data_IF_136777794670
#
_entry.id   IF_136777794670
#
_cell.length_a   1.000
_cell.length_b   1.000
_cell.length_c   1.000
_cell.angle_alpha   90.00
_cell.angle_beta   90.00
_cell.angle_gamma   90.00
#
_symmetry.space_group_name_H-M   'P 1'
#
loop_
_entity.id
_entity.type
_entity.pdbx_description
1 polymer ?
#
# COMPACT_ATOMS: atom_id res chain seq x y z
N UNK A 1 20.91 2.93 30.18
CA UNK A 1 19.45 2.37 29.57
C UNK A 1 19.06 2.42 28.19
N UNK A 2 19.15 0.88 28.07
CA UNK A 2 18.78 0.54 26.60
C UNK A 2 16.72 1.00 26.61
N UNK A 3 16.64 2.17 25.56
CA UNK A 3 15.19 1.77 25.53
C UNK A 3 14.38 0.37 25.13
N UNK A 4 13.72 -0.11 25.50
CA UNK A 4 13.10 -1.04 25.82
C UNK A 4 12.03 -1.15 24.05
N UNK A 5 12.78 -1.72 23.51
CA UNK A 5 11.51 -1.82 22.34
C UNK A 5 10.23 -2.55 23.02
N UNK A 6 9.41 -0.96 22.65
CA UNK A 6 7.91 -1.36 22.69
C UNK A 6 7.85 -2.29 21.35
N UNK A 7 7.85 -3.23 21.78
CA UNK A 7 6.81 -4.30 20.81
C UNK A 7 5.13 -3.59 19.88
N UNK A 8 5.59 -2.94 19.02
CA UNK A 8 4.27 -2.17 18.50
C UNK A 8 3.34 -3.69 18.08
N UNK A 9 2.33 -3.31 18.75
CA UNK A 9 1.12 -4.40 18.62
C UNK A 9 1.06 -4.48 17.13
N UNK A 10 1.14 -5.92 16.44
CA UNK A 10 0.45 -6.37 14.97
C UNK A 10 -0.53 -5.18 15.04
N UNK A 11 -0.67 -4.38 13.86
CA UNK A 11 -1.34 -3.75 13.22
C UNK A 11 -2.84 -4.83 12.62
N UNK A 12 -4.05 -4.38 12.43
CA UNK A 12 -4.93 -5.71 12.04
C UNK A 12 -4.85 -6.13 10.29
N UNK A 13 -4.44 -5.61 9.91
CA UNK A 13 -3.38 -5.54 8.48
C UNK A 13 -2.52 -6.82 9.08
N UNK A 14 -1.78 -6.55 9.50
CA UNK A 14 -0.57 -7.56 9.46
C UNK A 14 -0.94 -8.50 10.37
N UNK A 15 -2.19 -8.80 11.27
CA UNK A 15 -2.50 -10.26 11.91
C UNK A 15 -3.46 -10.55 10.34
N UNK A 16 -3.99 -9.93 10.09
CA UNK A 16 -4.32 -10.30 8.65
C UNK A 16 -3.79 -11.24 7.53
N UNK A 17 -2.50 -10.60 7.75
CA UNK A 17 -1.52 -11.43 6.58
C UNK A 17 -1.12 -12.25 7.38
N UNK A 18 -0.55 -12.26 8.87
CA UNK A 18 0.21 -13.77 9.20
C UNK A 18 -0.95 -14.62 9.14
N UNK A 19 -2.14 -14.76 8.93
CA UNK A 19 -3.11 -15.86 9.64
C UNK A 19 -3.76 -16.58 8.03
N UNK A 20 -3.30 -15.68 6.87
CA UNK A 20 -3.25 -15.71 5.25
C UNK A 20 -3.21 -17.22 5.27
N UNK A 21 -4.39 -18.11 4.50
CA UNK A 21 -4.48 -19.11 4.05
C UNK A 21 -4.32 -19.40 2.63
N UNK A 22 -4.50 -20.41 1.94
CA UNK A 22 -4.80 -20.83 0.53
C UNK A 22 -6.62 -20.51 -0.18
N UNK A 23 -7.15 -20.34 1.07
CA UNK A 23 -8.45 -20.16 0.60
C UNK A 23 -8.75 -18.92 0.53
N UNK A 24 -9.96 -18.81 -0.07
CA UNK A 24 -10.80 -17.24 -0.82
C UNK A 24 -11.11 -16.76 0.79
N UNK A 25 -11.73 -17.10 1.48
CA UNK A 25 -11.97 -16.65 2.64
C UNK A 25 -11.04 -15.79 3.72
N UNK A 26 -9.69 -16.14 3.80
CA UNK A 26 -8.55 -15.47 4.50
C UNK A 26 -8.00 -15.09 3.63
N UNK A 27 -8.12 -14.51 2.08
CA UNK A 27 -7.58 -13.43 1.16
C UNK A 27 -8.67 -12.47 1.18
N UNK A 28 -9.92 -12.51 1.33
CA UNK A 28 -11.10 -11.74 1.26
C UNK A 28 -10.62 -11.05 2.74
N UNK A 29 -10.39 -11.67 4.10
CA UNK A 29 -10.02 -11.22 5.14
C UNK A 29 -9.04 -10.30 5.23
N UNK A 30 -8.06 -10.36 4.19
CA UNK A 30 -6.53 -9.64 3.90
C UNK A 30 -7.51 -8.63 3.26
N UNK A 31 -8.18 -8.39 2.28
CA UNK A 31 -8.18 -7.54 1.53
C UNK A 31 -9.39 -6.44 2.38
N UNK A 32 -10.46 -7.00 3.14
CA UNK A 32 -11.05 -6.05 3.85
C UNK A 32 -10.37 -5.18 4.73
N UNK A 33 -8.87 -6.14 5.77
CA UNK A 33 -8.68 -5.54 6.46
C UNK A 33 -7.53 -4.41 5.57
N UNK A 34 -7.30 -4.47 4.28
CA UNK A 34 -5.86 -3.48 3.90
C UNK A 34 -7.19 -2.43 3.58
N UNK A 35 -8.00 -2.51 2.99
CA UNK A 35 -9.01 -1.39 2.87
C UNK A 35 -8.95 -0.92 4.10
N UNK A 36 -8.97 -1.03 5.06
CA UNK A 36 -9.31 0.16 6.11
C UNK A 36 -8.22 0.18 6.77
N UNK A 37 -7.06 -0.21 6.42
CA UNK A 37 -5.42 0.07 6.76
C UNK A 37 -4.74 1.38 6.87
N UNK A 38 -4.48 2.11 7.35
CA UNK A 38 -3.55 3.14 6.45
C UNK A 38 -2.02 2.18 6.44
N UNK A 39 -1.19 2.22 5.94
CA UNK A 39 -0.07 2.04 4.71
C UNK A 39 1.19 2.88 5.24
N UNK A 40 2.02 3.23 4.74
CA UNK A 40 3.47 3.42 4.46
C UNK A 40 3.58 3.36 2.75
N UNK A 41 4.01 4.53 2.17
CA UNK A 41 4.75 4.25 1.03
C UNK A 41 6.01 4.73 1.11
N UNK A 42 6.82 4.59 0.25
CA UNK A 42 8.03 5.37 -0.49
C UNK A 42 8.35 6.38 -1.27
N UNK A 43 8.36 7.09 -1.48
CA UNK A 43 8.31 8.58 -2.41
C UNK A 43 9.28 9.38 -2.42
N UNK A 44 9.58 9.99 -3.63
CA UNK A 44 10.91 10.74 -3.77
C UNK A 44 10.78 12.15 -3.13
N UNK A 45 10.04 12.42 -2.63
CA UNK A 45 9.79 13.60 -1.73
C UNK A 45 8.51 13.64 -0.47
N UNK A 46 8.71 14.53 0.55
CA UNK A 46 7.63 14.49 1.37
C UNK A 46 6.66 15.41 0.61
N UNK A 47 5.46 13.96 1.01
CA UNK A 47 4.06 14.84 0.57
C UNK A 47 3.00 14.01 1.89
N UNK A 48 1.74 14.22 1.67
CA UNK A 48 0.87 14.53 2.51
C UNK A 48 0.02 13.35 2.38
N UNK A 49 -0.44 12.61 3.48
CA UNK A 49 -1.02 10.99 2.95
C UNK A 49 -2.52 11.19 2.15
N UNK A 50 -2.97 12.88 2.02
CA UNK A 50 -4.03 13.10 0.95
C UNK A 50 -3.91 12.60 -0.80
N UNK A 51 -5.37 12.22 -1.27
CA UNK A 51 -5.12 12.01 -2.56
C UNK A 51 -4.66 12.89 -3.38
N UNK A 52 -5.09 13.64 -3.30
CA UNK A 52 -4.57 14.82 -4.35
C UNK A 52 -2.91 15.04 -4.81
N UNK A 53 -2.34 15.18 -2.60
CA UNK A 53 -1.14 15.29 -2.83
C UNK A 53 -0.03 14.17 -3.46
N UNK A 54 -0.66 12.70 -3.43
CA UNK A 54 0.12 11.91 -3.32
C UNK A 54 -0.06 11.44 -5.14
N UNK A 55 -0.84 12.44 -5.73
CA UNK A 55 -0.72 12.38 -7.43
C UNK A 55 0.53 13.23 -7.93
N UNK A 56 1.28 13.89 -6.87
CA UNK A 56 2.32 14.68 -7.61
C UNK A 56 3.42 13.92 -7.09
N UNK A 57 3.63 12.94 -6.69
CA UNK A 57 5.23 12.31 -6.13
C UNK A 57 5.00 10.68 -6.81
N UNK A 58 6.45 10.88 -6.76
CA UNK A 58 6.54 9.03 -7.64
C UNK A 58 6.97 8.04 -6.59
N UNK A 59 6.50 6.79 -6.28
CA UNK A 59 6.66 5.99 -5.15
C UNK A 59 6.82 4.75 -5.44
N UNK A 60 8.06 4.39 -5.10
CA UNK A 60 8.81 3.42 -5.46
C UNK A 60 7.89 1.96 -5.82
N UNK A 61 8.63 1.56 -6.67
CA UNK A 61 8.46 -0.06 -7.82
C UNK A 61 9.30 -0.59 -7.12
N UNK A 62 9.06 -2.27 -7.08
CA UNK A 62 9.80 -3.18 -6.97
C UNK A 62 9.20 -4.08 -8.07
N UNK A 63 10.35 -4.78 -8.49
CA UNK A 63 10.07 -6.50 -8.92
C UNK A 63 9.90 -7.24 -7.88
N UNK A 64 8.22 -7.93 -8.02
CA UNK A 64 8.63 -8.64 -6.73
C UNK A 64 7.88 -10.54 -7.45
N UNK A 65 8.87 -11.59 -7.09
CA UNK A 65 8.22 -12.68 -7.45
C UNK A 65 8.70 -13.52 -8.46
N UNK A 66 8.24 -14.63 -9.39
CA UNK A 66 8.71 -14.96 -10.04
C UNK A 66 8.92 -14.51 -11.89
N UNK A 67 8.38 -13.21 -11.93
CA UNK A 67 8.04 -12.13 -12.67
C UNK A 67 8.66 -10.88 -12.38
N UNK A 68 10.20 -11.15 -12.80
CA UNK A 68 11.01 -9.72 -12.38
C UNK A 68 10.66 -8.50 -13.03
N UNK A 69 9.63 -8.92 -13.91
CA UNK A 69 9.25 -7.79 -15.27
C UNK A 69 8.21 -7.08 -14.97
N UNK A 70 7.54 -7.26 -13.67
CA UNK A 70 6.57 -6.83 -13.48
C UNK A 70 6.79 -5.22 -12.10
N UNK A 71 6.49 -4.76 -12.31
CA UNK A 71 6.29 -3.61 -11.82
C UNK A 71 5.13 -3.54 -10.53
N UNK A 72 5.74 -3.34 -9.05
CA UNK A 72 4.74 -3.41 -8.35
C UNK A 72 4.64 -2.28 -7.09
N UNK A 73 3.77 -1.88 -6.70
CA UNK A 73 3.86 -0.48 -6.10
C UNK A 73 4.27 -1.64 -4.84
N UNK A 74 5.26 -1.19 -3.93
CA UNK A 74 5.32 -1.14 -2.53
C UNK A 74 4.61 -0.40 -1.57
N UNK A 75 4.02 -1.32 -0.83
CA UNK A 75 3.24 -0.75 0.37
C UNK A 75 3.58 -1.66 1.52
N UNK A 76 3.78 -0.71 2.50
CA UNK A 76 4.31 -1.14 4.39
C UNK A 76 3.16 -0.76 5.40
N UNK A 77 3.22 -2.23 5.79
CA UNK A 77 2.11 -2.21 7.25
C UNK A 77 2.89 -1.21 8.10
N UNK A 78 3.75 -0.97 8.39
CA UNK A 78 4.22 0.17 9.37
C UNK A 78 5.40 1.07 8.51
N UNK A 79 5.80 2.31 9.62
CA UNK A 79 6.64 2.91 9.45
C UNK A 79 8.30 2.13 9.77
N UNK A 80 8.51 1.35 9.98
CA UNK A 80 9.69 0.15 10.67
C UNK A 80 10.46 -0.24 9.33
N UNK A 81 8.88 -1.34 8.44
CA UNK A 81 9.11 -1.76 7.68
C UNK A 81 9.61 -1.11 6.38
N UNK A 82 8.94 0.16 6.27
CA UNK A 82 9.57 0.91 5.24
C UNK A 82 10.80 1.38 5.31
N UNK A 83 11.12 1.81 6.62
CA UNK A 83 12.48 2.45 6.79
C UNK A 83 13.57 1.17 6.80
N UNK A 84 13.06 -0.28 7.22
CA UNK A 84 14.12 -1.39 7.15
C UNK A 84 14.11 -1.80 5.58
N UNK A 85 12.89 -1.44 4.77
CA UNK A 85 12.97 -1.66 3.59
C UNK A 85 14.52 -0.64 2.95
N UNK A 86 13.93 0.59 3.44
CA UNK A 86 14.90 1.31 2.84
C UNK A 86 16.09 1.16 2.76
N UNK A 87 16.75 0.70 3.92
CA UNK A 87 18.00 0.21 4.69
C UNK A 87 18.69 -0.73 3.91
N UNK A 88 17.93 -1.88 3.46
CA UNK A 88 18.18 -3.12 2.84
C UNK A 88 18.35 -2.56 1.12
N UNK A 89 17.40 -1.42 0.87
CA UNK A 89 17.28 -1.38 -0.28
C UNK A 89 17.59 0.58 -1.07
N UNK A 90 19.13 0.62 -0.48
CA UNK A 90 19.36 2.16 -0.60
C UNK A 90 18.82 2.66 -1.59
N UNK A 91 18.84 1.94 -2.76
CA UNK A 91 17.97 2.57 -4.04
C UNK A 91 16.71 2.88 -4.76
N UNK A 92 16.30 2.49 -3.40
CA UNK A 92 14.53 2.77 -2.83
C UNK A 92 14.71 4.70 -2.94
N UNK A 93 13.22 4.82 -3.02
CA UNK A 93 13.01 6.69 -2.60
C UNK A 93 13.14 6.53 -0.99
N UNK A 94 13.31 7.48 -0.63
CA UNK A 94 13.86 8.05 0.58
C UNK A 94 13.08 8.20 1.43
N UNK A 95 11.68 8.66 1.27
CA UNK A 95 10.75 9.23 2.19
C UNK A 95 9.13 8.48 2.54
N UNK A 96 9.14 8.46 3.43
CA UNK A 96 8.06 7.23 3.94
C UNK A 96 7.01 8.45 4.19
N UNK A 97 6.18 7.96 3.58
CA UNK A 97 4.39 8.64 3.49
C UNK A 97 3.60 7.91 3.91
N UNK A 98 2.68 8.26 4.84
CA UNK A 98 1.80 7.53 5.83
C UNK A 98 0.62 7.81 4.55
N UNK A 99 -0.42 6.85 4.60
CA UNK A 99 -1.46 6.92 3.44
C UNK A 99 -2.61 5.76 4.04
N UNK A 100 -4.30 6.57 3.92
CA UNK A 100 -5.26 5.25 3.95
C UNK A 100 -5.03 4.27 2.41
N UNK A 101 -5.25 3.16 2.97
CA UNK A 101 -4.55 2.59 1.75
C UNK A 101 -5.69 2.44 0.59
N UNK A 102 -6.65 2.64 0.58
CA UNK A 102 -7.86 3.69 -0.58
C UNK A 102 -7.18 4.48 -1.40
N UNK A 103 -6.49 5.67 -0.54
CA UNK A 103 -5.27 6.32 -1.03
C UNK A 103 -4.54 5.87 -2.06
N UNK A 104 -3.23 4.69 -1.41
CA UNK A 104 -2.70 4.43 -2.18
C UNK A 104 -2.84 3.45 -3.54
N UNK A 105 -3.89 2.87 -3.18
CA UNK A 105 -4.52 2.05 -4.51
C UNK A 105 -4.29 3.30 -5.83
N UNK A 106 -4.62 4.53 -5.56
CA UNK A 106 -4.64 5.42 -6.56
C UNK A 106 -3.57 5.91 -7.53
N UNK A 107 -2.58 5.46 -6.54
CA UNK A 107 -1.14 5.31 -6.86
C UNK A 107 -0.46 4.23 -7.26
N UNK A 108 -1.54 3.33 -7.90
CA UNK A 108 -0.94 2.25 -8.71
C UNK A 108 -1.20 2.58 -10.04
N UNK A 109 0.55 2.55 -10.80
CA UNK A 109 0.49 3.00 -12.04
C UNK A 109 -0.27 1.80 -13.09
N UNK A 110 -0.41 2.10 -14.36
CA UNK A 110 -1.23 1.15 -15.41
C UNK A 110 -0.04 0.03 -15.38
N UNK A 111 -0.49 -0.97 -15.77
CA UNK A 111 0.04 -2.34 -15.64
C UNK A 111 0.59 -2.48 -14.98
N UNK A 112 1.24 -2.00 -13.46
CA UNK A 112 1.26 -2.52 -12.60
C UNK A 112 0.28 -3.35 -11.44
N UNK A 113 1.14 -3.96 -10.59
CA UNK A 113 0.55 -4.79 -9.30
C UNK A 113 0.91 -3.80 -7.93
N UNK A 114 0.35 -4.08 -7.09
CA UNK A 114 1.12 -3.80 -5.93
C UNK A 114 1.25 -5.06 -4.85
N UNK A 115 2.33 -5.07 -3.75
CA UNK A 115 2.98 -5.81 -2.94
C UNK A 115 2.77 -4.81 -1.64
N UNK A 116 2.28 -5.73 -0.87
CA UNK A 116 2.46 -5.56 1.12
C UNK A 116 3.70 -5.99 1.50
N UNK A 117 4.86 -5.30 2.14
CA UNK A 117 5.86 -5.52 2.65
C UNK A 117 6.83 -6.36 1.30
N UNK A 118 6.90 -5.76 0.86
CA UNK A 118 8.12 -6.54 -0.03
C UNK A 118 9.05 -7.38 0.25
N UNK A 119 9.79 -8.56 0.22
CA UNK A 119 10.75 -9.32 0.17
C UNK A 119 10.61 -9.50 2.11
N UNK A 120 9.54 -9.18 2.95
CA UNK A 120 9.32 -9.52 4.47
C UNK A 120 8.12 -10.03 4.84
N UNK A 121 7.98 -10.91 5.37
CA UNK A 121 7.14 -11.59 5.90
C UNK A 121 5.99 -10.53 7.26
N UNK A 122 5.08 -10.53 7.27
CA UNK A 122 4.07 -11.25 6.65
C UNK A 122 4.00 -10.45 5.24
N UNK A 123 3.77 -10.90 4.08
CA UNK A 123 3.33 -10.00 2.66
C UNK A 123 2.63 -10.38 2.00
N UNK A 124 1.81 -9.54 1.08
CA UNK A 124 1.01 -9.64 0.37
C UNK A 124 1.12 -9.13 -1.15
N UNK A 125 0.06 -10.10 -2.53
CA UNK A 125 0.59 -9.43 -3.67
C UNK A 125 -1.00 -9.54 -4.40
N UNK A 126 -1.08 -8.30 -5.25
CA UNK A 126 -2.26 -7.83 -6.47
C UNK A 126 -1.37 -8.32 -7.32
N UNK A 127 -2.12 -8.71 -8.15
CA UNK A 127 -1.23 -8.82 -9.63
C UNK A 127 -1.64 -7.32 -10.51
N UNK A 128 -1.17 -7.15 -11.51
CA UNK A 128 -2.00 -6.03 -11.75
C UNK A 128 -2.98 -5.70 -12.52
N UNK A 129 -3.63 -7.12 -13.32
CA UNK A 129 -5.25 -7.38 -13.54
C UNK A 129 -5.71 -6.53 -12.43
N UNK A 130 -6.16 -7.30 -11.46
CA UNK A 130 -7.14 -6.86 -9.88
C UNK A 130 -6.53 -5.59 -9.52
N UNK A 131 -4.96 -5.29 -9.49
CA UNK A 131 -4.60 -4.01 -9.14
C UNK A 131 -5.52 -3.01 -9.91
N UNK A 132 -5.64 -3.43 -11.23
CA UNK A 132 -6.12 -2.22 -12.12
C UNK A 132 -7.55 -2.45 -12.00
N UNK A 133 -8.17 -3.70 -11.70
CA UNK A 133 -9.70 -3.01 -11.30
C UNK A 133 -9.83 -2.43 -9.94
N UNK A 134 -9.03 -2.65 -8.71
CA UNK A 134 -9.00 -1.98 -7.45
C UNK A 134 -8.71 -0.28 -7.84
N UNK A 135 -8.03 -0.23 -8.70
CA UNK A 135 -8.13 1.47 -9.22
C UNK A 135 -9.24 1.88 -9.40
N UNK A 136 -9.86 1.13 -10.26
CA UNK A 136 -11.23 1.73 -11.37
C UNK A 136 -11.72 1.86 -10.71
N UNK A 137 -11.88 1.15 -9.67
CA UNK A 137 -13.03 1.10 -8.65
C UNK A 137 -13.41 2.29 -7.55
N UNK A 138 -12.03 2.12 -7.01
CA UNK A 138 -11.61 3.88 -6.55
C UNK A 138 -11.73 5.04 -7.05
N UNK A 139 -11.31 5.09 -7.98
CA UNK A 139 -11.37 6.45 -9.34
C UNK A 139 -13.39 6.77 -9.23
N UNK A 140 -13.75 5.15 -9.98
CA UNK A 140 -15.36 5.77 -9.73
C UNK A 140 -15.95 6.33 -8.48
N UNK A 141 -15.36 5.59 -7.58
CA UNK A 141 -16.07 5.89 -5.81
C UNK A 141 -16.13 6.98 -6.04
N UNK A 142 -14.72 7.73 -5.61
CA UNK A 142 -14.33 9.03 -6.10
C UNK A 142 -14.89 10.16 -6.72
N UNK A 143 -15.19 9.70 -8.04
CA UNK A 143 -16.20 10.37 -9.10
C UNK A 143 -17.46 10.46 -8.18
N UNK A 144 -18.17 9.31 -7.75
CA UNK A 144 -19.49 9.58 -7.27
C UNK A 144 -19.36 9.90 -5.83
N UNK A 145 -18.61 10.26 -4.87
CA UNK A 145 -18.47 11.28 -3.66
C UNK A 145 -18.74 12.46 -4.13
N UNK A 146 -17.45 12.84 -5.11
CA UNK A 146 -17.52 14.43 -5.70
C UNK A 146 -18.85 14.96 -6.08
N UNK A 147 -19.62 14.04 -6.91
CA UNK A 147 -20.67 14.15 -7.56
C UNK A 147 -21.65 14.65 -6.28
N UNK A 148 -21.86 14.00 -5.55
CA UNK A 148 -23.15 13.65 -4.42
C UNK A 148 -22.90 15.48 -3.21
N UNK A 149 -21.52 15.91 -3.96
CA UNK A 149 -21.18 16.44 -2.50
C UNK A 149 -21.53 18.35 -3.09
N UNK A 150 -21.78 18.51 -4.26
CA UNK A 150 -22.02 19.62 -5.42
C UNK A 150 -23.49 20.19 -4.81
N UNK A 151 -23.00 21.53 -4.13
CA UNK A 151 -24.40 22.12 -4.17
C UNK A 151 -25.39 22.19 -4.97
N UNK A 152 -26.80 21.92 -4.51
CA UNK A 152 -28.06 22.20 -5.26
C UNK A 152 -28.01 23.87 -5.50
N UNK A 153 -27.55 24.32 -7.17
CA UNK A 153 -27.36 25.75 -7.53
C UNK A 153 -28.86 26.64 -7.65
#
# INVERSE_FOLDING_TARGET
MEPTHDALEPTALEQALSELGEDLASRERALVAFIQATVWLLADHPVDGHPDALQTARFALVSDGPRLDQPMLSLFTSAERADRYHREHPASLPCAVQAEAPFAILCIPEGAGMVINPNQTPGFRIGPEAATMLRNQMIELRRRASASNAPAS
#
